data_IF_462373452342
#
_entry.id   IF_462373452342
#
_cell.length_a   1.000
_cell.length_b   1.000
_cell.length_c   1.000
_cell.angle_alpha   90.00
_cell.angle_beta   90.00
_cell.angle_gamma   90.00
#
_symmetry.space_group_name_H-M   'P 1'
#
loop_
_entity.id
_entity.type
_entity.pdbx_description
1 polymer ?
#
# COMPACT_ATOMS: atom_id res chain seq x y z
N UNK A 1 38.57 37.05 -15.13
CA UNK A 1 37.55 36.73 -14.16
C UNK A 1 36.83 35.89 -14.63
N UNK A 2 36.78 34.84 -13.78
CA UNK A 2 35.61 33.78 -14.07
C UNK A 2 34.45 34.55 -13.70
N UNK A 3 33.00 34.21 -14.64
CA UNK A 3 32.44 34.52 -14.20
C UNK A 3 31.57 33.21 -13.56
N UNK A 4 31.55 33.05 -12.17
CA UNK A 4 30.59 31.54 -11.92
C UNK A 4 29.43 31.62 -12.15
N UNK A 5 28.64 30.89 -13.11
CA UNK A 5 27.08 30.61 -13.51
C UNK A 5 26.79 30.04 -12.20
N UNK A 6 25.91 30.59 -11.43
CA UNK A 6 25.80 29.62 -10.28
C UNK A 6 24.05 29.49 -10.84
N UNK A 7 24.39 27.91 -11.08
CA UNK A 7 23.27 27.40 -11.71
C UNK A 7 22.11 27.37 -10.31
N UNK A 8 20.98 28.35 -10.17
CA UNK A 8 19.99 28.42 -8.94
C UNK A 8 19.31 26.96 -9.44
N UNK A 9 19.05 26.14 -8.79
CA UNK A 9 17.90 25.15 -8.39
C UNK A 9 16.82 25.45 -8.52
N UNK A 10 15.99 25.30 -9.60
CA UNK A 10 14.97 26.07 -9.99
C UNK A 10 13.96 24.94 -9.41
N UNK A 11 13.62 25.33 -8.08
CA UNK A 11 12.53 24.35 -7.43
C UNK A 11 11.54 23.92 -8.23
N UNK A 12 11.21 22.62 -8.52
CA UNK A 12 9.80 22.11 -9.21
C UNK A 12 8.80 22.77 -8.91
N UNK A 13 8.33 23.08 -10.01
CA UNK A 13 6.60 23.70 -9.69
C UNK A 13 5.81 22.90 -9.13
N UNK A 14 5.12 23.15 -8.31
CA UNK A 14 4.09 22.72 -7.52
C UNK A 14 3.45 21.63 -8.21
N UNK A 15 2.90 20.63 -8.18
CA UNK A 15 1.61 19.80 -8.79
C UNK A 15 0.31 20.16 -8.89
N UNK A 16 -0.41 20.10 -9.67
CA UNK A 16 -1.83 20.99 -9.55
C UNK A 16 -2.52 19.47 -9.84
N UNK A 17 -3.81 19.41 -8.84
CA UNK A 17 -4.83 18.50 -8.65
C UNK A 17 -6.31 19.11 -8.64
N UNK A 18 -7.02 18.45 -9.52
CA UNK A 18 -8.69 18.40 -9.34
C UNK A 18 -9.12 17.33 -8.39
N UNK A 19 -9.42 17.46 -7.61
CA UNK A 19 -10.31 16.56 -6.52
C UNK A 19 -11.77 16.03 -7.01
N UNK A 20 -12.15 14.78 -6.87
CA UNK A 20 -13.29 13.98 -7.37
C UNK A 20 -13.46 13.45 -6.73
N UNK A 21 -15.20 13.35 -6.05
CA UNK A 21 -15.63 12.80 -5.13
C UNK A 21 -16.55 11.38 -5.73
N UNK A 22 -16.16 10.13 -5.26
CA UNK A 22 -16.72 8.98 -6.12
C UNK A 22 -18.05 8.25 -4.94
N UNK A 23 -17.86 8.48 -3.49
CA UNK A 23 -18.57 7.85 -2.90
C UNK A 23 -18.58 8.59 -1.47
N UNK A 24 -19.68 8.57 -0.37
CA UNK A 24 -19.25 9.39 0.54
C UNK A 24 -19.98 8.43 1.92
N UNK A 25 -20.04 7.36 1.43
CA UNK A 25 -21.35 6.14 2.13
C UNK A 25 -20.61 4.79 2.57
N UNK A 26 -19.03 4.79 2.56
CA UNK A 26 -18.15 3.64 2.51
C UNK A 26 -17.94 3.90 3.82
N UNK A 27 -18.20 3.20 5.48
CA UNK A 27 -18.02 3.08 6.49
C UNK A 27 -17.24 2.72 7.18
N UNK A 28 -16.23 3.24 7.46
CA UNK A 28 -14.62 2.64 7.91
C UNK A 28 -14.05 2.03 6.57
N UNK A 29 -13.99 3.38 5.58
CA UNK A 29 -13.19 2.99 4.54
C UNK A 29 -11.81 2.60 5.06
N UNK A 30 -11.56 1.91 4.11
CA UNK A 30 -10.01 1.02 4.72
C UNK A 30 -8.89 0.50 3.64
N UNK A 31 -9.70 0.09 2.52
CA UNK A 31 -8.16 0.39 1.67
C UNK A 31 -9.22 0.22 -0.20
N UNK A 32 -8.39 0.97 -1.17
CA UNK A 32 -8.66 1.32 -2.17
C UNK A 32 -7.99 0.34 -3.61
N UNK A 33 -8.31 -0.32 -4.46
CA UNK A 33 -7.23 -0.81 -5.23
C UNK A 33 -8.03 -0.58 -6.84
N UNK A 34 -7.15 -0.18 -7.62
CA UNK A 34 -6.91 0.42 -8.95
C UNK A 34 -6.91 -1.10 -10.02
N UNK A 35 -7.84 -1.16 -10.87
CA UNK A 35 -7.43 -2.02 -11.51
C UNK A 35 -8.73 -2.23 -12.52
N UNK A 36 -8.51 -3.02 -13.54
CA UNK A 36 -9.54 -2.90 -14.93
C UNK A 36 -10.47 -4.20 -14.67
N UNK A 37 -11.24 -3.85 -13.86
CA UNK A 37 -12.32 -5.15 -13.26
C UNK A 37 -13.11 -5.91 -14.13
N UNK A 38 -13.57 -4.57 -15.50
CA UNK A 38 -14.69 -5.32 -16.47
C UNK A 38 -13.75 -5.79 -18.05
N UNK A 39 -12.53 -5.74 -17.99
CA UNK A 39 -11.63 -5.50 -18.85
C UNK A 39 -12.13 -4.33 -20.00
N UNK A 40 -12.55 -3.33 -20.04
CA UNK A 40 -12.47 -2.62 -20.68
C UNK A 40 -11.50 -1.70 -21.08
N UNK A 41 -10.27 -1.93 -20.87
CA UNK A 41 -9.19 -1.23 -20.65
C UNK A 41 -9.08 0.44 -20.03
N UNK A 42 -10.02 0.12 -19.10
CA UNK A 42 -10.14 1.85 -17.95
C UNK A 42 -9.82 1.04 -16.85
N UNK A 43 -9.07 1.86 -15.88
CA UNK A 43 -8.98 1.49 -14.57
C UNK A 43 -10.08 1.76 -13.49
N UNK A 44 -10.79 1.22 -13.54
CA UNK A 44 -11.45 0.92 -11.96
C UNK A 44 -11.25 1.05 -10.76
N UNK A 45 -12.45 1.31 -9.78
CA UNK A 45 -11.68 1.02 -8.27
C UNK A 45 -12.01 -0.07 -7.40
N UNK A 46 -11.74 -0.84 -6.92
CA UNK A 46 -12.54 -1.32 -5.72
C UNK A 46 -12.19 -1.09 -4.41
N UNK A 47 -13.34 -0.98 -3.87
CA UNK A 47 -13.28 -0.10 -2.68
C UNK A 47 -13.71 -1.05 -1.36
N UNK A 48 -12.75 -1.37 -0.15
CA UNK A 48 -12.68 -2.42 1.17
C UNK A 48 -12.99 -1.09 1.94
N UNK A 49 -14.35 -1.27 2.62
CA UNK A 49 -14.57 -0.49 3.99
C UNK A 49 -14.76 -1.47 4.88
N UNK A 50 -14.07 -1.97 6.31
CA UNK A 50 -13.91 -2.27 7.58
C UNK A 50 -15.57 -2.73 8.21
N UNK A 51 -16.34 -1.52 8.23
CA UNK A 51 -17.66 -1.34 8.69
C UNK A 51 -18.75 -1.79 8.29
N UNK A 52 -18.62 -2.45 6.45
CA UNK A 52 -19.92 -2.71 6.07
C UNK A 52 -19.00 -4.29 5.53
N UNK A 53 -20.57 -4.70 4.98
CA UNK A 53 -20.64 -6.40 4.76
C UNK A 53 -20.75 -6.58 3.38
N UNK A 54 -20.21 -5.64 2.85
CA UNK A 54 -20.31 -5.82 0.71
C UNK A 54 -18.92 -5.20 0.35
N UNK A 55 -18.09 -5.66 -0.49
CA UNK A 55 -17.10 -5.42 -0.95
C UNK A 55 -17.87 -4.94 -2.43
N UNK A 56 -17.30 -3.66 -2.10
CA UNK A 56 -17.55 -3.15 -3.71
C UNK A 56 -16.41 -2.50 -4.95
N UNK A 57 -17.14 -2.05 -5.54
CA UNK A 57 -16.08 -1.64 -7.22
C UNK A 57 -16.98 -0.76 -7.77
N UNK A 58 -16.41 0.69 -8.46
CA UNK A 58 -16.82 1.74 -8.95
C UNK A 58 -16.05 1.66 -10.58
N UNK A 59 -17.23 1.13 -11.44
CA UNK A 59 -16.67 1.41 -12.90
C UNK A 59 -16.14 2.60 -13.29
N UNK A 60 -15.51 2.88 -14.50
CA UNK A 60 -14.69 4.23 -14.47
C UNK A 60 -15.80 4.08 -16.50
N UNK A 61 -16.02 5.03 -16.61
CA UNK A 61 -16.08 6.70 -16.36
C UNK A 61 -17.22 7.18 -15.23
N UNK A 62 -17.80 6.04 -15.64
CA UNK A 62 -19.57 6.68 -14.58
C UNK A 62 -19.43 6.70 -13.22
N UNK A 63 -18.15 5.95 -12.65
CA UNK A 63 -18.54 5.74 -10.86
C UNK A 63 -19.99 5.00 -10.99
N UNK A 64 -19.87 4.45 -11.43
CA UNK A 64 -21.55 3.10 -11.12
C UNK A 64 -20.57 2.36 -9.99
N UNK A 65 -21.34 2.15 -9.06
CA UNK A 65 -21.08 1.03 -8.01
C UNK A 65 -21.76 -0.19 -8.17
N UNK A 66 -21.57 -1.22 -7.98
CA UNK A 66 -21.20 -2.39 -8.60
C UNK A 66 -21.07 -3.29 -7.26
N UNK A 67 -21.93 -4.36 -6.42
CA UNK A 67 -21.38 -5.28 -5.77
C UNK A 67 -20.38 -6.50 -6.06
N UNK A 68 -19.47 -7.06 -5.16
CA UNK A 68 -18.37 -7.87 -5.79
C UNK A 68 -19.24 -8.98 -4.91
N UNK A 69 -19.40 -9.01 -3.84
CA UNK A 69 -19.97 -10.28 -2.14
C UNK A 69 -20.32 -9.40 -1.12
N UNK A 70 -21.46 -10.27 -0.35
CA UNK A 70 -21.95 -9.82 0.12
C UNK A 70 -21.94 -10.59 1.29
N UNK A 71 -22.52 -10.28 2.67
CA UNK A 71 -22.48 -11.00 4.01
C UNK A 71 -20.93 -11.23 4.61
N UNK A 72 -20.14 -10.06 4.35
CA UNK A 72 -18.75 -10.14 4.65
C UNK A 72 -18.40 -9.25 5.62
N UNK A 73 -17.68 -9.79 6.85
CA UNK A 73 -18.16 -9.09 8.24
C UNK A 73 -16.14 -8.84 8.13
N UNK A 74 -16.08 -7.76 9.20
CA UNK A 74 -14.15 -7.28 9.26
C UNK A 74 -13.40 -7.41 7.97
N UNK A 75 -13.65 -7.02 6.89
CA UNK A 75 -13.04 -7.34 5.92
C UNK A 75 -11.93 -6.40 6.39
N UNK A 76 -10.81 -6.50 5.80
CA UNK A 76 -9.39 -5.66 5.72
C UNK A 76 -8.19 -5.78 5.24
N UNK A 77 -8.24 -6.77 3.94
CA UNK A 77 -7.25 -6.46 3.30
C UNK A 77 -7.83 -7.27 1.57
N UNK A 78 -7.53 -6.65 0.54
CA UNK A 78 -7.50 -7.37 -0.68
C UNK A 78 -6.33 -7.22 -1.65
N UNK A 79 -6.03 -8.02 -2.51
CA UNK A 79 -5.23 -7.93 -3.59
C UNK A 79 -6.09 -8.45 -4.87
N UNK A 80 -6.10 -7.89 -5.68
CA UNK A 80 -6.22 -8.05 -7.34
C UNK A 80 -5.86 -9.08 -8.21
N UNK A 81 -5.44 -9.89 -9.16
CA UNK A 81 -4.85 -10.18 -10.07
C UNK A 81 -5.76 -11.30 -11.26
N UNK A 82 -5.23 -11.02 -12.47
CA UNK A 82 -6.04 -12.19 -13.57
C UNK A 82 -5.24 -13.54 -13.58
N UNK A 83 -5.37 -13.85 -12.43
CA UNK A 83 -4.91 -15.26 -12.29
C UNK A 83 -5.05 -16.62 -13.68
N UNK A 84 -6.31 -16.87 -14.08
CA UNK A 84 -6.17 -17.26 -15.22
C UNK A 84 -5.99 -16.93 -16.61
N UNK A 85 -6.02 -15.85 -17.03
CA UNK A 85 -5.48 -15.15 -17.93
C UNK A 85 -6.88 -14.51 -19.05
N UNK A 86 -8.47 -14.47 -17.96
CA UNK A 86 -9.55 -14.11 -18.98
C UNK A 86 -9.46 -12.97 -18.86
N UNK A 87 -8.75 -11.90 -18.92
CA UNK A 87 -8.95 -10.25 -18.74
C UNK A 87 -9.92 -9.67 -17.26
N UNK A 88 -10.02 -10.66 -16.29
CA UNK A 88 -10.82 -10.10 -15.13
C UNK A 88 -10.52 -10.77 -14.10
N UNK A 89 -9.58 -9.69 -13.13
CA UNK A 89 -8.68 -10.14 -12.10
C UNK A 89 -9.88 -10.65 -11.16
N UNK A 90 -8.77 -12.79 -10.51
CA UNK A 90 -9.51 -12.53 -9.59
C UNK A 90 -9.19 -11.99 -7.91
N UNK A 91 -10.09 -11.86 -6.90
CA UNK A 91 -9.73 -10.93 -5.20
C UNK A 91 -9.27 -12.30 -4.38
N UNK A 92 -8.10 -11.77 -3.96
CA UNK A 92 -7.77 -12.36 -2.74
C UNK A 92 -8.33 -11.26 -1.36
N UNK A 93 -9.18 -12.39 -0.55
CA UNK A 93 -9.87 -10.83 0.58
C UNK A 93 -9.26 -11.58 1.42
N UNK A 94 -8.94 -10.98 2.85
CA UNK A 94 -8.97 -11.15 4.01
C UNK A 94 -10.03 -10.49 4.91
N UNK A 95 -10.81 -11.43 5.52
CA UNK A 95 -11.51 -10.66 6.17
C UNK A 95 -12.29 -11.69 7.68
N UNK A 96 -13.42 -11.68 8.37
CA UNK A 96 -13.27 -11.89 10.15
C UNK A 96 -11.78 -11.28 10.39
N UNK A 97 -11.84 -10.50 10.57
CA UNK A 97 -10.56 -9.76 10.94
C UNK A 97 -10.69 -9.49 12.41
N UNK A 98 -10.03 -9.51 13.61
CA UNK A 98 -9.99 -8.56 14.55
C UNK A 98 -8.90 -8.41 14.97
N UNK A 99 -8.60 -6.89 15.75
CA UNK A 99 -7.40 -6.39 16.69
C UNK A 99 -7.04 -7.39 17.92
N UNK A 100 -7.95 -7.92 18.24
CA UNK A 100 -7.57 -8.87 18.87
C UNK A 100 -7.72 -10.56 18.59
N UNK A 101 -6.08 -10.64 18.70
CA UNK A 101 -5.96 -12.40 17.74
C UNK A 101 -6.63 -13.50 18.17
N UNK A 102 -7.60 -13.58 19.63
CA UNK A 102 -8.10 -14.55 19.94
C UNK A 102 -9.56 -14.41 19.46
N UNK A 103 -9.87 -13.39 18.94
CA UNK A 103 -11.31 -13.21 18.78
C UNK A 103 -11.24 -12.83 16.85
N UNK A 104 -10.26 -12.94 16.35
CA UNK A 104 -9.87 -13.19 14.69
C UNK A 104 -9.94 -14.37 13.81
N UNK A 105 -10.94 -14.60 13.37
CA UNK A 105 -10.74 -16.05 12.73
C UNK A 105 -10.25 -16.28 11.55
N UNK A 106 -9.65 -14.41 10.47
CA UNK A 106 -9.02 -14.34 10.21
C UNK A 106 -9.05 -15.35 8.23
N UNK A 107 -10.32 -15.40 8.09
CA UNK A 107 -10.44 -16.02 6.83
C UNK A 107 -10.36 -15.55 5.65
N UNK A 108 -9.40 -16.48 4.70
CA UNK A 108 -8.79 -16.08 3.60
C UNK A 108 -9.29 -16.56 2.21
N UNK A 109 -10.17 -15.70 1.35
CA UNK A 109 -10.92 -16.26 0.05
C UNK A 109 -10.65 -15.63 -1.24
N UNK A 110 -10.49 -16.37 -1.75
CA UNK A 110 -10.74 -15.90 -3.59
C UNK A 110 -11.90 -15.96 -3.74
N UNK A 111 -12.76 -14.91 -4.60
CA UNK A 111 -13.41 -14.71 -5.17
C UNK A 111 -12.91 -14.38 -6.45
N UNK A 112 -14.17 -15.00 -7.31
CA UNK A 112 -13.92 -15.14 -8.76
C UNK A 112 -15.65 -14.66 -9.39
N UNK A 113 -15.17 -14.12 -10.71
CA UNK A 113 -16.78 -13.52 -11.67
C UNK A 113 -17.57 -14.56 -11.66
N UNK A 114 -18.96 -14.40 -12.96
CA UNK A 114 -19.20 -15.61 -13.23
C UNK A 114 -19.75 -15.33 -15.01
N UNK A 115 -18.86 -14.81 -15.46
CA UNK A 115 -18.45 -14.13 -16.19
C UNK A 115 -19.42 -12.48 -17.11
N UNK A 116 -20.11 -12.46 -15.96
CA UNK A 116 -20.81 -10.66 -15.78
C UNK A 116 -19.92 -10.55 -14.56
N UNK A 117 -18.60 -9.45 -14.41
CA UNK A 117 -18.07 -8.51 -13.41
C UNK A 117 -18.94 -7.96 -12.37
N UNK A 118 -20.15 -7.53 -13.04
CA UNK A 118 -21.32 -6.46 -12.59
C UNK A 118 -22.55 -7.50 -11.19
N UNK A 119 -22.11 -8.81 -11.99
CA UNK A 119 -22.57 -9.23 -11.03
C UNK A 119 -22.13 -10.12 -9.80
N UNK A 120 -22.92 -10.67 -8.68
CA UNK A 120 -22.54 -11.40 -7.62
C UNK A 120 -21.19 -12.31 -7.57
N UNK A 121 -20.30 -12.27 -7.19
CA UNK A 121 -19.06 -13.52 -7.72
C UNK A 121 -18.91 -14.30 -6.81
N UNK A 122 -18.52 -15.72 -7.21
CA UNK A 122 -18.35 -16.74 -6.23
C UNK A 122 -17.21 -16.52 -5.12
N UNK A 123 -17.38 -16.57 -4.09
CA UNK A 123 -17.02 -17.03 -3.25
C UNK A 123 -16.05 -18.35 -2.57
N UNK A 124 -14.71 -18.32 -2.69
CA UNK A 124 -14.14 -19.75 -2.07
C UNK A 124 -13.04 -19.55 -1.01
N UNK A 125 -13.45 -20.11 0.32
CA UNK A 125 -12.31 -19.86 1.55
C UNK A 125 -11.24 -20.52 1.04
N UNK A 126 -10.16 -20.47 1.33
CA UNK A 126 -8.85 -21.23 1.27
C UNK A 126 -8.13 -21.36 2.55
N UNK A 127 -8.12 -20.03 3.22
CA UNK A 127 -7.66 -20.56 4.69
C UNK A 127 -8.14 -19.64 5.86
N UNK A 128 -7.85 -20.12 7.19
CA UNK A 128 -7.76 -19.42 8.33
C UNK A 128 -6.91 -19.57 8.94
N UNK A 129 -6.36 -18.11 8.97
CA UNK A 129 -5.18 -18.00 9.85
C UNK A 129 -5.26 -16.41 10.72
N UNK A 130 -5.77 -16.83 12.07
CA UNK A 130 -5.66 -15.04 12.42
C UNK A 130 -5.36 -14.06 12.42
N UNK A 131 -5.77 -13.16 12.31
CA UNK A 131 -5.26 -12.15 12.12
C UNK A 131 -4.47 -11.94 10.60
N UNK A 132 -4.91 -12.49 9.65
CA UNK A 132 -4.81 -11.98 8.68
C UNK A 132 -5.43 -10.98 7.89
N UNK A 133 -3.95 -10.01 7.78
CA UNK A 133 -4.11 -8.69 7.42
C UNK A 133 -3.37 -7.66 6.36
N UNK A 134 -2.18 -8.51 5.66
CA UNK A 134 -1.99 -8.33 4.04
C UNK A 134 -1.82 -9.19 3.48
N UNK A 135 -2.47 -8.76 1.74
CA UNK A 135 -2.12 -10.08 0.74
C UNK A 135 -1.63 -9.29 -0.57
N UNK A 136 -1.00 -9.49 -0.81
CA UNK A 136 -0.07 -9.24 -1.97
C UNK A 136 0.00 -10.12 -3.01
N UNK A 137 -0.49 -9.95 -4.64
CA UNK A 137 0.21 -10.87 -5.22
C UNK A 137 1.54 -10.62 -5.49
N UNK A 138 2.67 -11.57 -5.98
CA UNK A 138 4.14 -11.64 -5.81
C UNK A 138 4.41 -13.07 -7.04
N UNK A 139 5.37 -13.00 -8.31
CA UNK A 139 5.84 -13.72 -8.81
C UNK A 139 7.54 -13.58 -8.21
N UNK A 140 7.38 -14.50 -7.20
CA UNK A 140 8.47 -15.14 -6.23
C UNK A 140 9.80 -15.90 -7.30
N UNK A 141 9.51 -16.34 -8.03
CA UNK A 141 10.12 -17.07 -8.71
C UNK A 141 10.71 -17.12 -10.19
N UNK A 142 9.67 -15.82 -11.07
CA UNK A 142 10.24 -15.25 -12.30
C UNK A 142 9.76 -16.05 -13.08
N UNK A 143 8.16 -17.10 -12.96
CA UNK A 143 7.92 -18.03 -13.72
C UNK A 143 6.42 -17.26 -14.49
N UNK A 144 6.09 -16.11 -13.90
CA UNK A 144 4.59 -15.11 -14.40
C UNK A 144 3.44 -15.54 -13.50
N UNK A 145 3.66 -16.66 -13.09
CA UNK A 145 2.54 -16.98 -11.81
C UNK A 145 2.92 -17.09 -10.88
N UNK A 146 2.00 -15.74 -10.37
CA UNK A 146 2.40 -15.27 -9.04
C UNK A 146 1.39 -15.98 -7.93
N UNK A 147 2.05 -16.23 -6.50
CA UNK A 147 1.19 -16.57 -5.96
C UNK A 147 0.61 -15.30 -4.68
N UNK A 148 0.06 -15.80 -4.13
CA UNK A 148 -0.67 -15.23 -2.87
C UNK A 148 0.28 -15.19 -0.97
N UNK A 149 0.76 -13.50 -1.10
CA UNK A 149 1.79 -13.88 -0.02
C UNK A 149 0.05 -12.65 1.24
N UNK A 150 0.61 -14.18 2.10
CA UNK A 150 -0.38 -13.13 3.30
C UNK A 150 0.74 -13.03 4.56
N UNK A 151 0.67 -11.44 5.41
CA UNK A 151 1.40 -11.30 6.40
C UNK A 151 -0.22 -11.09 7.21
N UNK A 152 0.00 -12.28 8.35
CA UNK A 152 -1.05 -11.30 9.80
C UNK A 152 -0.16 -10.35 10.54
N UNK A 153 -1.07 -9.53 10.79
CA UNK A 153 -1.21 -8.03 11.79
C UNK A 153 0.02 -8.58 12.95
N UNK A 154 -0.47 -9.78 13.65
CA UNK A 154 -0.09 -10.43 14.94
C UNK A 154 0.08 -11.67 14.83
N UNK A 155 0.92 -12.50 16.00
CA UNK A 155 0.86 -13.86 16.11
C UNK A 155 -0.92 -13.92 16.49
N UNK A 156 -1.20 -15.34 16.65
CA UNK A 156 -2.46 -16.12 17.10
C UNK A 156 -2.48 -15.51 18.66
N UNK A 157 -1.55 -15.70 19.64
CA UNK A 157 -1.52 -15.35 20.96
C UNK A 157 -0.96 -14.34 21.13
N UNK A 158 -0.60 -13.10 20.46
CA UNK A 158 -0.70 -11.89 21.02
C UNK A 158 -1.61 -10.93 21.35
N UNK A 159 -1.10 -10.34 23.09
CA UNK A 159 -1.80 -9.41 23.71
C UNK A 159 -1.58 -7.89 23.34
N UNK A 160 -2.44 -7.16 23.53
CA UNK A 160 -1.90 -5.50 23.13
C UNK A 160 -1.85 -5.27 24.80
N UNK A 161 -0.91 -4.17 25.43
CA UNK A 161 -0.21 -3.09 24.10
C UNK A 161 1.39 -4.04 23.14
N UNK A 162 1.82 -4.76 23.96
CA UNK A 162 2.64 -5.20 23.31
C UNK A 162 3.02 -6.34 22.12
N UNK A 163 1.84 -6.96 21.93
CA UNK A 163 1.32 -7.97 21.14
C UNK A 163 2.88 -9.21 20.71
N UNK A 164 3.52 -9.23 21.86
CA UNK A 164 4.60 -10.32 21.58
C UNK A 164 4.03 -11.74 21.46
N UNK A 165 4.42 -12.27 20.12
CA UNK A 165 4.05 -13.12 19.66
C UNK A 165 4.60 -13.51 18.15
N UNK A 166 4.73 -14.96 17.77
CA UNK A 166 5.57 -14.90 16.55
C UNK A 166 4.65 -14.57 15.28
N UNK A 167 4.64 -13.88 14.15
CA UNK A 167 4.13 -13.38 13.06
C UNK A 167 4.39 -14.15 12.47
N UNK A 168 3.98 -15.17 11.61
CA UNK A 168 3.83 -16.04 10.46
C UNK A 168 3.68 -15.29 8.89
N UNK A 169 4.74 -15.12 8.28
CA UNK A 169 4.57 -14.71 7.01
C UNK A 169 4.45 -16.03 5.71
N UNK A 170 3.14 -16.14 5.35
CA UNK A 170 3.31 -17.33 4.45
C UNK A 170 2.18 -16.54 3.24
N UNK A 171 2.71 -17.83 2.24
CA UNK A 171 1.99 -17.98 0.61
C UNK A 171 1.61 -18.95 0.26
N UNK A 172 0.49 -18.82 -1.00
CA UNK A 172 -0.55 -19.67 -1.41
C UNK A 172 -0.29 -19.66 -2.90
N UNK A 173 -0.22 -21.08 -3.47
CA UNK A 173 -0.27 -21.39 -4.74
C UNK A 173 -1.49 -21.52 -5.38
N UNK A 174 -2.34 -20.53 -6.26
CA UNK A 174 -3.05 -20.86 -6.90
C UNK A 174 -3.61 -22.39 -7.56
N UNK A 175 -4.68 -22.90 -6.93
CA UNK A 175 -5.51 -24.37 -7.44
C UNK A 175 -4.62 -25.26 -6.18
N UNK A 176 -3.98 -25.34 -5.58
CA UNK A 176 -3.66 -26.42 -4.36
C UNK A 176 -3.84 -24.94 -2.71
N UNK A 177 -4.00 -24.12 -2.92
CA UNK A 177 -4.31 -23.34 -1.93
C UNK A 177 -3.93 -23.22 -0.35
N UNK A 178 -2.48 -24.67 -0.60
CA UNK A 178 -1.77 -24.67 0.65
C UNK A 178 -1.04 -23.56 1.03
N UNK A 179 -1.31 -23.19 2.69
CA UNK A 179 -0.13 -22.51 3.32
C UNK A 179 1.23 -22.91 3.64
N UNK A 180 1.79 -21.81 2.65
CA UNK A 180 3.41 -22.17 2.81
C UNK A 180 3.98 -21.18 3.66
N UNK A 181 5.26 -21.62 4.67
CA UNK A 181 6.09 -20.41 5.27
C UNK A 181 7.02 -20.01 4.67
N UNK A 182 6.81 -18.84 4.50
CA UNK A 182 7.60 -18.03 4.63
C UNK A 182 9.13 -17.22 5.32
N UNK A 183 8.64 -17.09 6.71
CA UNK A 183 9.05 -16.73 7.68
C UNK A 183 8.01 -16.76 9.15
N UNK A 184 8.73 -17.41 10.02
CA UNK A 184 7.74 -17.33 11.18
C UNK A 184 8.45 -17.13 12.47
N UNK A 185 10.21 -16.16 12.12
CA UNK A 185 10.54 -15.48 12.87
C UNK A 185 10.44 -13.93 13.49
N UNK A 186 9.71 -13.43 12.66
CA UNK A 186 9.05 -12.11 13.33
C UNK A 186 8.43 -11.98 14.07
N UNK A 187 8.79 -11.30 14.99
CA UNK A 187 8.05 -10.78 16.79
C UNK A 187 7.05 -9.52 16.34
N UNK A 188 5.85 -9.87 17.16
CA UNK A 188 5.24 -8.43 17.42
C UNK A 188 3.80 -8.15 16.24
N UNK A 189 4.38 -7.05 15.88
CA UNK A 189 3.10 -6.74 14.91
C UNK A 189 3.96 -6.32 13.31
N UNK A 190 3.43 -7.37 12.39
CA UNK A 190 3.57 -7.04 10.97
C UNK A 190 2.27 -6.14 9.86
N UNK A 191 2.28 -4.37 9.95
CA UNK A 191 1.65 -3.96 9.94
C UNK A 191 1.80 -3.91 8.23
N UNK A 192 2.41 -3.80 7.06
CA UNK A 192 2.47 -3.81 6.02
C UNK A 192 3.30 -4.80 4.98
N UNK A 193 3.45 -4.90 4.10
CA UNK A 193 3.95 -5.94 2.83
C UNK A 193 3.98 -5.08 1.82
N UNK A 194 5.32 -5.12 0.76
CA UNK A 194 5.32 -4.57 -0.06
C UNK A 194 6.12 -5.67 -1.02
N UNK A 195 5.42 -5.49 -2.65
CA UNK A 195 6.39 -6.61 -3.42
C UNK A 195 6.91 -6.21 -4.39
N UNK A 196 8.34 -5.97 -4.85
CA UNK A 196 8.91 -5.45 -5.85
C UNK A 196 9.95 -6.43 -6.20
N UNK A 197 10.58 -6.28 -7.01
CA UNK A 197 12.12 -7.14 -7.91
C UNK A 197 12.85 -6.14 -7.49
N UNK A 198 13.89 -6.47 -6.21
CA UNK A 198 14.80 -5.62 -5.19
C UNK A 198 15.65 -5.59 -5.69
N UNK A 199 16.23 -6.67 -6.78
CA UNK A 199 18.04 -6.45 -7.29
C UNK A 199 17.54 -6.99 -8.66
N UNK A 200 17.04 -6.42 -9.58
CA UNK A 200 16.36 -6.51 -10.99
C UNK A 200 16.56 -8.09 -11.67
N UNK A 201 16.09 -9.38 -10.77
CA UNK A 201 16.59 -10.24 -11.50
C UNK A 201 15.21 -11.15 -12.19
N UNK A 202 14.55 -10.65 -12.18
CA UNK A 202 12.95 -10.85 -12.96
C UNK A 202 12.20 -11.30 -11.80
N UNK A 203 12.19 -11.32 -10.26
CA UNK A 203 11.83 -12.38 -9.06
C UNK A 203 11.25 -11.06 -8.15
N UNK A 204 9.94 -11.40 -7.79
CA UNK A 204 9.74 -10.67 -6.74
C UNK A 204 10.08 -10.82 -5.39
N UNK A 205 10.81 -9.52 -4.57
CA UNK A 205 10.98 -10.04 -2.88
C UNK A 205 9.62 -9.17 -2.55
N UNK A 206 9.81 -9.26 -1.30
CA UNK A 206 8.89 -8.85 -0.14
C UNK A 206 9.48 -8.35 1.03
N UNK A 207 9.47 -7.51 0.60
CA UNK A 207 9.08 -5.95 2.21
C UNK A 207 8.03 -5.87 3.05
N UNK A 208 8.77 -6.30 4.03
CA UNK A 208 7.79 -6.08 5.24
C UNK A 208 8.00 -4.79 6.80
N UNK A 209 7.34 -4.32 7.00
CA UNK A 209 7.34 -2.91 8.23
C UNK A 209 6.27 -3.74 9.08
N UNK A 210 7.16 -3.87 10.57
CA UNK A 210 6.71 -3.98 11.53
C UNK A 210 7.68 -3.56 12.48
N UNK A 211 7.09 -3.50 13.94
CA UNK A 211 7.90 -3.49 15.04
C UNK A 211 9.39 -3.58 15.27
N UNK A 212 9.92 -4.62 13.99
CA UNK A 212 11.09 -5.46 14.30
C UNK A 212 11.92 -4.43 13.16
N UNK A 213 11.11 -3.13 12.42
CA UNK A 213 11.54 -2.17 11.57
C UNK A 213 11.02 -3.04 10.08
N UNK A 214 12.14 -2.69 8.85
CA UNK A 214 11.54 -2.96 7.73
C UNK A 214 12.81 -4.62 7.49
N UNK A 215 12.32 -5.36 6.79
CA UNK A 215 13.07 -6.59 7.13
C UNK A 215 12.74 -6.82 4.98
N UNK A 216 13.64 -7.48 4.16
CA UNK A 216 13.64 -8.21 3.22
C UNK A 216 13.88 -9.76 3.14
N UNK A 217 12.80 -10.21 2.07
CA UNK A 217 12.84 -11.89 1.98
C UNK A 217 12.61 -12.06 0.65
N UNK A 218 13.85 -12.66 0.44
CA UNK A 218 14.37 -13.37 -1.13
C UNK A 218 14.31 -14.63 -0.87
N UNK A 219 13.74 -15.28 -1.83
CA UNK A 219 13.22 -17.26 -2.54
C UNK A 219 15.01 -16.94 -3.29
N UNK A 220 15.91 -17.70 -2.62
CA UNK A 220 17.46 -18.22 -3.02
C UNK A 220 17.11 -18.86 -3.87
N UNK A 221 18.08 -19.43 -4.91
CA UNK A 221 17.87 -20.67 -6.12
C UNK A 221 17.69 -21.97 -5.66
N UNK A 222 18.15 -21.71 -4.29
CA UNK A 222 17.68 -23.24 -3.78
C UNK A 222 16.69 -23.51 -3.22
N UNK A 223 15.44 -22.42 -3.62
CA UNK A 223 14.38 -22.23 -3.05
C UNK A 223 14.43 -22.22 -1.44
N UNK A 224 15.24 -21.42 -0.78
CA UNK A 224 14.89 -20.92 0.44
C UNK A 224 14.73 -20.03 0.68
N UNK A 225 13.59 -19.56 1.61
CA UNK A 225 13.79 -18.25 2.18
C UNK A 225 14.98 -17.60 3.01
N UNK A 226 14.90 -16.33 2.53
CA UNK A 226 16.62 -15.10 3.19
C UNK A 226 15.49 -14.14 3.39
N UNK A 227 15.97 -14.23 4.99
CA UNK A 227 15.57 -12.56 5.23
C UNK A 227 16.71 -11.87 5.95
N UNK A 228 16.53 -10.81 5.34
CA UNK A 228 17.72 -9.77 5.66
C UNK A 228 17.46 -8.33 6.43
N UNK A 229 17.14 -7.84 7.59
CA UNK A 229 16.89 -6.90 7.88
C UNK A 229 17.88 -5.73 7.20
N UNK A 230 16.95 -4.89 6.57
CA UNK A 230 16.98 -3.61 6.03
C UNK A 230 17.38 -2.43 6.94
N UNK A 231 16.74 -2.04 7.81
CA UNK A 231 16.81 -0.66 9.16
C UNK A 231 15.71 -1.54 10.53
N UNK A 232 15.87 -1.07 11.36
CA UNK A 232 15.29 -1.35 12.78
C UNK A 232 14.27 -0.15 12.38
N UNK A 233 14.03 1.06 11.71
CA UNK A 233 13.30 1.67 11.93
C UNK A 233 13.11 2.51 13.14
N UNK A 234 12.12 3.23 13.62
CA UNK A 234 12.38 3.98 14.57
C UNK A 234 12.52 3.82 16.12
N UNK A 235 13.45 4.49 16.41
CA UNK A 235 14.43 3.80 17.54
C UNK A 235 14.18 4.03 18.89
N UNK A 236 13.07 3.71 19.27
CA UNK A 236 12.10 4.39 20.23
C UNK A 236 12.11 2.74 20.57
N UNK A 237 11.95 2.41 22.30
CA UNK A 237 11.48 1.08 22.73
C UNK A 237 10.48 0.54 22.45
N UNK A 238 10.57 -0.90 22.31
CA UNK A 238 9.02 -1.70 22.19
C UNK A 238 8.17 -1.37 23.18
N UNK A 239 6.38 -0.98 22.90
CA UNK A 239 5.91 -1.58 21.19
C UNK A 239 6.17 -0.12 20.58
N UNK A 240 6.63 0.62 20.65
CA UNK A 240 6.99 2.16 19.70
C UNK A 240 8.00 2.22 19.12
N UNK A 241 8.91 0.90 18.48
CA UNK A 241 9.74 0.86 17.77
C UNK A 241 9.53 0.73 16.24
N UNK A 242 10.19 0.84 15.18
CA UNK A 242 10.27 -0.38 13.90
C UNK A 242 9.05 0.87 12.80
N UNK A 243 8.49 0.25 11.99
CA UNK A 243 7.80 0.58 11.04
C UNK A 243 6.77 0.36 10.77
N UNK A 244 5.37 1.08 10.35
CA UNK A 244 4.19 0.57 10.27
C UNK A 244 4.21 0.49 8.58
N UNK A 245 4.21 1.49 7.97
CA UNK A 245 4.23 1.19 6.39
C UNK A 245 5.76 1.68 5.20
N UNK A 246 5.52 1.33 4.50
CA UNK A 246 6.96 0.72 3.54
C UNK A 246 6.87 0.63 2.00
N UNK A 247 7.05 1.89 1.09
CA UNK A 247 6.94 2.03 -0.17
C UNK A 247 8.50 2.11 -0.62
N UNK A 248 8.57 1.99 -1.80
CA UNK A 248 9.99 1.30 -2.80
C UNK A 248 9.92 2.83 -3.51
N UNK A 249 10.36 4.05 -3.48
CA UNK A 249 10.64 4.87 -4.19
C UNK A 249 12.10 4.91 -5.79
N UNK A 250 12.13 5.96 -6.34
CA UNK A 250 13.26 6.00 -6.91
C UNK A 250 13.50 7.67 -7.33
N UNK A 251 15.03 8.14 -7.13
CA UNK A 251 15.44 9.62 -7.40
C UNK A 251 15.98 8.92 -8.32
N UNK A 252 15.58 9.39 -9.77
CA UNK A 252 16.65 8.97 -10.74
C UNK A 252 16.76 7.41 -11.16
N UNK A 253 18.54 7.32 -10.97
CA UNK A 253 18.77 5.89 -10.63
C UNK A 253 18.84 5.43 -9.68
N UNK A 254 18.65 6.49 -8.33
CA UNK A 254 18.60 5.82 -6.97
C UNK A 254 17.31 5.44 -6.07
N UNK A 255 17.82 4.09 -5.70
CA UNK A 255 16.24 3.41 -4.95
C UNK A 255 16.33 4.00 -3.69
N UNK A 256 15.15 4.76 -3.03
CA UNK A 256 15.24 4.83 -1.35
C UNK A 256 13.89 4.03 -1.26
N UNK A 257 14.02 4.50 -0.01
CA UNK A 257 12.19 3.70 0.57
C UNK A 257 11.50 4.91 1.78
N UNK A 258 10.35 5.53 1.99
CA UNK A 258 9.74 5.91 2.17
C UNK A 258 8.98 5.08 3.39
N UNK A 259 8.63 5.46 4.46
CA UNK A 259 7.94 4.57 5.22
C UNK A 259 7.46 5.45 6.58
N UNK A 260 6.05 5.23 7.42
CA UNK A 260 5.29 5.78 8.24
C UNK A 260 6.15 5.07 9.43
N UNK A 261 6.87 6.25 10.39
CA UNK A 261 7.17 5.32 11.73
C UNK A 261 6.74 6.08 12.93
N UNK A 262 6.76 5.57 14.05
CA UNK A 262 6.54 3.84 14.37
C UNK A 262 5.01 3.20 13.69
N UNK A 263 4.77 2.48 14.10
CA UNK A 263 2.99 1.93 14.00
C UNK A 263 2.08 2.95 14.29
N UNK A 264 1.18 3.20 13.34
CA UNK A 264 0.61 3.96 12.98
C UNK A 264 0.97 5.96 13.69
N UNK A 265 2.45 6.11 13.27
CA UNK A 265 3.20 6.74 14.02
C UNK A 265 3.01 8.35 13.13
N UNK A 266 3.83 9.24 13.58
CA UNK A 266 3.51 10.60 13.24
C UNK A 266 4.56 11.19 12.10
N UNK A 267 5.37 10.08 11.94
CA UNK A 267 6.89 10.23 11.09
C UNK A 267 6.38 9.98 9.86
N UNK A 268 7.41 10.56 8.71
CA UNK A 268 7.68 9.82 7.55
C UNK A 268 8.92 10.34 7.26
N UNK A 269 9.89 8.91 7.24
CA UNK A 269 11.05 8.62 7.47
C UNK A 269 11.39 8.12 5.76
N UNK A 270 12.35 8.45 5.29
CA UNK A 270 13.18 8.25 4.02
C UNK A 270 13.92 7.78 4.39
N UNK A 271 14.45 6.88 4.04
CA UNK A 271 16.35 5.85 3.55
C UNK A 271 16.86 6.05 2.36
N UNK A 272 17.56 6.24 2.66
CA UNK A 272 18.74 6.80 1.24
C UNK A 272 20.07 5.48 1.48
N UNK A 273 20.52 4.74 0.55
CA UNK A 273 21.72 3.88 0.71
C UNK A 273 22.96 5.13 1.05
N UNK A 274 23.73 4.96 1.66
CA UNK A 274 25.12 5.69 1.69
C UNK A 274 26.12 4.22 0.96
N UNK A 275 27.26 4.58 1.18
CA UNK A 275 28.09 3.82 0.54
C UNK A 275 28.17 2.16 1.56
N UNK A 276 27.47 1.98 3.01
CA UNK A 276 27.89 0.87 3.65
C UNK A 276 26.55 0.97 4.38
N UNK A 277 25.64 1.72 4.60
CA UNK A 277 24.36 1.31 4.89
C UNK A 277 22.88 2.33 4.67
N UNK A 278 21.79 1.78 5.17
CA UNK A 278 20.97 2.82 4.98
C UNK A 278 20.97 3.93 5.76
N UNK A 279 20.90 5.21 5.48
CA UNK A 279 20.54 6.04 6.47
C UNK A 279 19.56 7.13 6.46
N UNK A 280 18.61 6.97 7.71
CA UNK A 280 17.15 7.05 8.05
C UNK A 280 17.38 8.87 7.89
N UNK A 281 16.30 9.30 7.69
CA UNK A 281 15.54 11.23 7.83
C UNK A 281 14.07 11.17 7.62
N UNK A 282 14.22 12.12 9.00
CA UNK A 282 12.66 11.80 9.32
C UNK A 282 12.39 13.09 8.32
N UNK A 283 11.88 13.57 7.85
CA UNK A 283 11.39 14.54 6.18
C UNK A 283 9.39 15.53 7.44
N UNK A 284 9.51 14.71 7.64
CA UNK A 284 8.00 15.10 8.53
C UNK A 284 7.72 14.33 9.58
N UNK A 285 7.50 14.98 10.74
CA UNK A 285 6.75 14.26 12.06
C UNK A 285 5.34 14.60 12.20
N UNK A 286 4.55 15.73 11.65
CA UNK A 286 3.11 16.10 11.81
C UNK A 286 2.01 15.43 11.54
N UNK A 287 2.09 13.49 10.96
CA UNK A 287 0.99 12.89 10.78
C UNK A 287 0.62 12.67 12.30
N UNK A 288 -0.99 12.32 12.17
CA UNK A 288 -1.67 11.70 13.31
C UNK A 288 -2.07 10.51 12.79
N UNK A 289 -1.68 9.33 13.47
CA UNK A 289 -2.42 7.91 12.93
C UNK A 289 -2.17 7.80 11.80
N UNK A 290 -0.68 8.33 11.36
CA UNK A 290 -0.22 7.62 9.89
C UNK A 290 -0.45 6.39 9.37
N UNK A 291 -1.28 6.22 8.12
CA UNK A 291 -1.27 4.82 7.78
C UNK A 291 -1.62 4.50 6.50
N UNK A 292 -1.23 5.56 5.50
CA UNK A 292 -0.51 4.88 4.48
C UNK A 292 0.38 5.57 3.61
N UNK A 293 1.39 5.06 2.67
CA UNK A 293 2.71 5.47 1.88
C UNK A 293 2.83 4.90 1.08
N UNK A 294 2.51 5.81 -0.24
CA UNK A 294 2.49 5.41 -1.48
C UNK A 294 4.06 6.42 -2.20
N UNK A 295 4.55 5.90 -3.40
CA UNK A 295 5.52 6.64 -4.27
C UNK A 295 5.00 6.32 -5.45
N UNK A 296 5.42 7.70 -6.00
CA UNK A 296 5.18 7.37 -7.67
C UNK A 296 5.71 8.63 -8.20
N UNK A 297 6.11 8.14 -9.57
CA UNK A 297 6.55 9.50 -10.42
C UNK A 297 5.28 10.15 -11.01
N UNK A 298 4.88 10.86 -10.11
CA UNK A 298 3.59 11.98 -10.60
C UNK A 298 4.22 13.30 -11.21
N UNK A 299 5.24 13.70 -11.73
CA UNK A 299 5.42 14.93 -12.21
C UNK A 299 6.11 14.06 -13.91
N UNK A 300 6.41 12.86 -13.97
CA UNK A 300 7.04 12.58 -15.32
C UNK A 300 8.15 12.60 -15.17
N UNK A 301 8.73 12.82 -14.54
CA UNK A 301 10.55 12.95 -14.72
C UNK A 301 11.32 11.91 -14.74
N UNK A 302 10.98 11.17 -14.10
CA UNK A 302 11.89 9.58 -13.45
C UNK A 302 12.61 9.66 -12.00
N UNK A 303 11.32 11.19 -11.16
CA UNK A 303 11.43 10.78 -10.00
C UNK A 303 10.46 10.91 -8.93
N UNK A 304 10.17 9.69 -8.22
CA UNK A 304 8.77 9.30 -7.46
C UNK A 304 9.04 10.51 -6.15
N UNK A 305 7.68 10.86 -6.62
CA UNK A 305 7.16 11.51 -5.26
C UNK A 305 6.98 10.83 -4.24
N UNK A 306 6.61 11.32 -2.69
CA UNK A 306 5.73 10.09 -1.56
C UNK A 306 4.60 10.96 -1.58
N UNK A 307 3.49 10.04 -1.48
CA UNK A 307 2.38 10.44 -0.77
C UNK A 307 2.20 9.98 0.45
N UNK A 308 1.32 10.90 1.26
CA UNK A 308 1.67 9.93 2.97
C UNK A 308 0.18 10.54 3.29
N UNK A 309 -0.73 9.79 3.96
CA UNK A 309 -1.82 10.22 4.42
C UNK A 309 -2.00 9.47 5.75
N UNK A 310 -3.07 10.52 7.13
CA UNK A 310 -3.09 10.00 7.82
C UNK A 310 -4.75 10.28 8.47
N UNK A 311 -5.10 9.19 9.24
CA UNK A 311 -6.25 9.18 9.63
C UNK A 311 -7.12 10.27 10.75
N UNK A 312 -6.02 10.67 11.63
CA UNK A 312 -6.34 11.28 13.14
C UNK A 312 -5.92 12.98 12.54
N UNK A 313 -7.17 13.78 13.44
CA UNK A 313 -7.13 15.37 12.91
C UNK A 313 -5.90 15.82 12.91
N UNK A 314 -5.62 16.67 11.83
CA UNK A 314 -6.80 17.38 11.34
C UNK A 314 -7.06 16.69 10.10
N UNK A 315 -6.63 15.50 9.45
CA UNK A 315 -7.18 14.56 8.53
C UNK A 315 -6.72 14.94 7.27
N UNK A 316 -5.44 14.68 6.68
CA UNK A 316 -4.83 15.18 5.47
C UNK A 316 -4.33 14.18 4.32
N UNK A 317 -3.92 14.64 3.25
CA UNK A 317 -2.97 13.88 2.90
C UNK A 317 -1.78 14.82 2.11
N UNK A 318 -0.99 14.60 2.13
CA UNK A 318 0.79 15.20 1.80
C UNK A 318 1.29 14.56 0.62
N UNK A 319 2.60 15.29 -0.29
CA UNK A 319 2.78 14.66 -1.18
C UNK A 319 4.60 15.37 -0.57
N UNK A 320 5.26 14.78 -1.11
CA UNK A 320 6.56 15.16 -0.72
C UNK A 320 7.13 14.97 -2.26
N UNK A 321 8.10 16.10 -2.51
CA UNK A 321 9.14 16.32 -3.71
C UNK A 321 10.57 16.13 -3.55
N UNK A 322 11.61 15.92 -3.93
CA UNK A 322 12.72 16.21 -4.04
C UNK A 322 13.38 16.82 -4.65
N UNK A 323 14.09 17.81 -4.41
CA UNK A 323 14.48 19.17 -5.34
C UNK A 323 16.04 18.98 -5.37
N UNK A 324 16.37 17.73 -4.92
CA UNK A 324 17.73 17.25 -5.03
C UNK A 324 19.02 18.14 -3.39
N UNK A 325 18.23 18.45 -2.74
CA UNK A 325 18.71 18.83 -1.41
C UNK A 325 18.21 18.09 0.03
N UNK A 326 16.20 18.49 -0.42
CA UNK A 326 15.52 18.61 0.71
C UNK A 326 14.25 18.15 -0.02
N UNK A 327 13.73 17.52 0.82
CA UNK A 327 12.04 16.72 0.97
C UNK A 327 10.48 18.59 0.84
N UNK A 328 10.12 18.51 -0.04
CA UNK A 328 9.45 20.06 -0.43
C UNK A 328 8.14 18.97 0.22
N UNK A 329 7.14 19.45 0.41
CA UNK A 329 5.56 18.97 1.06
C UNK A 329 4.41 20.08 0.48
N UNK A 330 3.72 19.09 -0.30
CA UNK A 330 2.62 20.08 -0.74
C UNK A 330 1.11 18.72 0.29
N UNK A 331 0.20 20.51 0.39
CA UNK A 331 -0.83 19.43 0.67
C UNK A 331 -1.71 18.97 -0.39
N UNK A 332 -1.95 17.84 -0.31
CA UNK A 332 -3.13 17.39 -1.58
C UNK A 332 -4.48 17.44 -1.13
N UNK A 333 -4.60 16.79 0.18
CA UNK A 333 -5.97 16.90 0.88
C UNK A 333 -5.74 17.92 2.56
N UNK A 334 -6.92 18.95 2.67
CA UNK A 334 -7.15 19.73 4.10
C UNK A 334 -8.35 19.42 4.75
N UNK A 335 -8.23 18.31 5.12
CA UNK A 335 -9.35 17.74 6.40
C UNK A 335 -10.34 17.01 5.65
N UNK A 336 -10.61 16.86 4.18
CA UNK A 336 -11.72 16.20 3.77
C UNK A 336 -11.14 14.68 3.65
N UNK A 337 -10.18 14.07 4.32
CA UNK A 337 -9.61 12.67 3.76
C UNK A 337 -8.55 12.13 5.03
N UNK A 338 -9.46 11.42 5.83
CA UNK A 338 -9.24 10.67 6.83
C UNK A 338 -8.43 9.24 6.02
N UNK A 339 -7.10 9.59 5.76
CA UNK A 339 -6.89 8.37 4.43
C UNK A 339 -6.22 7.09 5.26
N UNK A 340 -7.18 6.13 5.10
CA UNK A 340 -6.46 4.72 5.67
C UNK A 340 -5.87 4.03 4.23
N UNK A 341 -6.29 4.36 3.34
CA UNK A 341 -5.22 3.86 2.03
C UNK A 341 -5.07 5.26 0.69
N UNK A 342 -4.33 5.53 0.22
CA UNK A 342 -3.97 5.77 -1.32
C UNK A 342 -2.97 5.10 -2.35
N UNK A 343 -3.85 4.77 -3.61
CA UNK A 343 -3.33 4.23 -4.48
C UNK A 343 -3.41 5.30 -6.36
N UNK A 344 -2.32 4.86 -6.84
CA UNK A 344 -1.71 5.25 -7.83
C UNK A 344 -2.20 4.70 -8.98
N UNK A 345 -3.04 5.21 -9.92
CA UNK A 345 -3.39 4.63 -11.62
C UNK A 345 -3.38 6.07 -12.43
N UNK A 346 -3.74 5.82 -13.88
CA UNK A 346 -4.38 6.71 -14.68
C UNK A 346 -5.47 6.44 -14.94
N UNK A 347 -6.12 7.31 -14.40
CA UNK A 347 -7.86 6.56 -14.08
C UNK A 347 -8.32 7.58 -15.04
N UNK A 348 -7.77 8.49 -15.68
CA UNK A 348 -8.51 9.39 -16.81
C UNK A 348 -7.93 8.83 -18.40
N UNK A 349 -7.29 8.32 -18.42
CA UNK A 349 -5.89 7.91 -19.49
C UNK A 349 -5.48 8.50 -20.29
N UNK A 350 -5.02 9.59 -19.47
CA UNK A 350 -4.30 11.05 -20.01
C UNK A 350 -2.73 10.64 -19.66
N UNK A 351 -2.54 9.68 -19.36
CA UNK A 351 -1.19 9.11 -19.16
C UNK A 351 -0.06 9.70 -18.11
N UNK A 352 -0.96 10.72 -16.95
CA UNK A 352 -0.19 10.99 -15.83
C UNK A 352 -0.76 9.82 -14.68
N UNK A 353 -0.36 9.83 -13.65
CA UNK A 353 -0.21 9.13 -12.65
C UNK A 353 -1.57 9.98 -11.70
N UNK A 354 -2.52 9.77 -11.00
CA UNK A 354 -3.18 10.06 -10.29
C UNK A 354 -3.73 9.24 -8.91
N UNK A 355 -3.99 10.05 -8.18
CA UNK A 355 -4.19 9.57 -6.60
C UNK A 355 -5.37 9.54 -6.40
N UNK A 356 -5.98 7.84 -5.77
CA UNK A 356 -7.03 7.17 -5.69
C UNK A 356 -6.76 7.40 -3.78
N UNK A 357 -7.70 7.98 -2.94
CA UNK A 357 -7.65 7.60 -1.61
C UNK A 357 -9.33 7.08 -0.93
N UNK A 358 -9.27 6.57 0.22
CA UNK A 358 -10.28 6.22 1.23
C UNK A 358 -10.04 6.41 2.71
N UNK A 359 -11.22 6.83 2.80
CA UNK A 359 -11.56 7.50 4.32
C UNK A 359 -11.98 6.66 5.28
N UNK A 360 -11.68 6.43 6.53
CA UNK A 360 -11.73 5.76 7.53
C UNK A 360 -12.69 6.63 8.19
N UNK A 361 -12.48 8.13 8.83
CA UNK A 361 -13.32 8.78 9.64
C UNK A 361 -14.29 9.29 8.58
N UNK A 362 -13.86 10.04 7.46
CA UNK A 362 -14.79 10.64 6.67
C UNK A 362 -15.69 10.11 5.49
N UNK A 363 -15.63 8.32 5.58
CA UNK A 363 -16.36 7.32 4.84
C UNK A 363 -16.40 7.76 3.99
N UNK A 364 -15.17 8.62 2.88
CA UNK A 364 -15.37 8.54 1.45
C UNK A 364 -14.77 7.91 0.84
N UNK A 365 -14.34 7.97 -0.83
CA UNK A 365 -13.88 7.82 -2.08
C UNK A 365 -13.66 8.26 -2.49
N UNK A 366 -12.45 9.20 -2.80
CA UNK A 366 -11.93 10.23 -3.74
C UNK A 366 -10.86 10.02 -4.90
N UNK A 367 -10.51 10.81 -5.59
CA UNK A 367 -9.61 10.82 -6.74
C UNK A 367 -9.01 12.10 -6.81
N UNK A 368 -7.64 12.07 -6.81
CA UNK A 368 -7.27 13.54 -7.50
C UNK A 368 -6.66 13.48 -8.76
N UNK A 369 -7.32 14.11 -9.39
CA UNK A 369 -7.02 14.15 -11.14
C UNK A 369 -5.45 14.97 -10.79
N UNK A 370 -4.10 14.31 -11.80
CA UNK A 370 -3.11 15.26 -11.67
C UNK A 370 -2.76 15.83 -13.24
N UNK A 371 -3.18 17.05 -12.89
CA UNK A 371 -2.89 17.95 -13.97
C UNK A 371 -1.85 18.42 -14.74
N UNK A 372 -1.03 17.96 -13.86
CA UNK A 372 0.86 18.32 -13.82
C UNK A 372 1.01 19.32 -12.98
N UNK A 373 2.77 19.82 -13.63
CA UNK A 373 3.02 21.22 -12.94
C UNK A 373 2.54 21.97 -13.21
N UNK A 374 2.25 23.33 -11.75
CA UNK A 374 1.21 24.60 -12.15
C UNK A 374 2.19 25.14 -13.35
N UNK A 375 1.78 25.61 -14.26
CA UNK A 375 1.92 26.81 -14.82
C UNK A 375 2.90 28.31 -14.34
N UNK A 376 3.76 28.19 -15.04
CA UNK A 376 4.19 29.56 -14.38
C UNK A 376 4.09 30.47 -15.05
N UNK A 377 3.26 31.71 -14.16
CA UNK A 377 2.82 32.70 -14.38
C UNK A 377 4.49 33.51 -14.92
N UNK A 378 4.74 33.62 -16.35
CA UNK A 378 5.70 34.78 -16.78
C UNK A 378 5.26 36.08 -15.35
N UNK A 379 6.30 36.69 -15.26
CA UNK A 379 6.04 37.90 -14.52
C UNK A 379 6.33 38.99 -15.83
#
# INVERSE_FOLDING_TARGET
MLTQVLAGALLAAPLEFREHTIATDLKGGYQVVPCDVNHDGKIDLIALASGMTELVWFENPTWERHVIARDLHGMINLAAWDMDGDGIPEIVLAHEFSMRAKESIGIVSVLKHNGDPRQLWNIQEIDRLPTSHRLRWADIDGSGKKVVVNAPLTGAHAEAPDYRDRVPLVFYRPGDWKRQIIDDSSEGLVHCITITDWDHDGRDEILSAGFTGIQLYKLSAGRRWMRTEITKGDPAPWPKSGSSDVAVGQLGKERYLAAIEPWHGNEVAVYRMSAVAWQREVIDASLVDGHTIVTADLANDGTDQIIAGFRGQPQRVYIYSFDGKRWNRQTLDDGGMSAAACAVADLNGDGKLDIACIGSATHNLKWYENLGPAKRTQP
#
